data_IF_326139553058
#
_entry.id   IF_326139553058
#
_cell.length_a   1.000
_cell.length_b   1.000
_cell.length_c   1.000
_cell.angle_alpha   90.00
_cell.angle_beta   90.00
_cell.angle_gamma   90.00
#
_symmetry.space_group_name_H-M   'P 1'
#
loop_
_entity.id
_entity.type
_entity.pdbx_description
1 polymer ?
#
# COMPACT_ATOMS: atom_id res chain seq x y z
N UNK A 1 10.55 6.86 -41.79
CA UNK A 1 10.52 7.67 -40.43
C UNK A 1 8.87 7.61 -39.55
N UNK A 2 7.65 7.18 -40.07
CA UNK A 2 6.29 6.77 -39.66
C UNK A 2 6.31 5.41 -39.03
N UNK A 3 7.09 4.32 -39.84
CA UNK A 3 6.92 3.05 -39.34
C UNK A 3 7.66 3.10 -37.69
N UNK A 4 8.69 3.56 -37.63
CA UNK A 4 9.60 4.08 -35.99
C UNK A 4 8.74 4.75 -35.56
N UNK A 5 7.84 5.04 -35.44
CA UNK A 5 7.57 6.07 -34.42
C UNK A 5 6.28 5.62 -33.88
N UNK A 6 5.12 4.73 -35.46
CA UNK A 6 4.59 3.47 -34.94
C UNK A 6 4.71 2.81 -33.71
N UNK A 7 6.08 2.30 -33.99
CA UNK A 7 6.39 1.23 -33.45
C UNK A 7 7.17 1.50 -31.85
N UNK A 8 7.66 2.72 -31.70
CA UNK A 8 7.88 3.76 -30.92
C UNK A 8 6.37 3.63 -29.83
N UNK A 9 5.23 4.04 -30.35
CA UNK A 9 4.42 3.84 -29.67
C UNK A 9 3.46 2.65 -29.04
N UNK A 10 3.77 2.11 -29.85
CA UNK A 10 3.13 0.62 -29.37
C UNK A 10 4.27 0.14 -28.56
N UNK A 11 5.61 0.31 -28.21
CA UNK A 11 6.41 0.37 -26.99
C UNK A 11 5.63 0.91 -25.92
N UNK A 12 5.62 2.54 -25.99
CA UNK A 12 5.23 3.15 -24.84
C UNK A 12 3.84 2.60 -24.55
N UNK A 13 2.89 2.15 -25.05
CA UNK A 13 1.78 2.32 -24.61
C UNK A 13 1.78 0.68 -23.48
N UNK A 14 2.61 -0.47 -24.02
CA UNK A 14 2.81 -1.29 -23.39
C UNK A 14 3.20 -0.96 -22.25
N UNK A 15 4.64 -0.60 -22.02
CA UNK A 15 5.25 0.06 -20.83
C UNK A 15 4.14 1.12 -19.54
N UNK A 16 3.58 1.86 -20.67
CA UNK A 16 2.70 2.63 -19.73
C UNK A 16 1.57 1.85 -19.26
N UNK A 17 1.14 0.64 -20.00
CA UNK A 17 -0.12 -0.39 -19.55
C UNK A 17 0.36 -1.01 -18.40
N UNK A 18 1.75 -1.90 -18.35
CA UNK A 18 2.27 -2.36 -17.86
C UNK A 18 2.43 -1.64 -15.94
N UNK A 19 3.04 -0.53 -16.38
CA UNK A 19 3.59 0.24 -15.36
C UNK A 19 2.15 0.69 -14.40
N UNK A 20 1.18 1.52 -14.90
CA UNK A 20 -0.33 1.53 -14.35
C UNK A 20 -1.02 0.23 -13.67
N UNK A 21 -0.59 -0.79 -14.42
CA UNK A 21 -0.95 -1.99 -13.40
C UNK A 21 -0.37 -2.50 -12.34
N UNK A 22 1.35 -1.85 -11.95
CA UNK A 22 1.96 -2.49 -10.95
C UNK A 22 1.60 -1.33 -9.84
N UNK A 23 1.18 -0.12 -10.43
CA UNK A 23 1.19 1.03 -9.56
C UNK A 23 -0.33 0.93 -8.95
N UNK A 24 -1.45 0.43 -9.71
CA UNK A 24 -2.22 0.34 -9.10
C UNK A 24 -2.47 -1.61 -8.05
N UNK A 25 -1.08 -2.40 -7.72
CA UNK A 25 -1.02 -3.26 -7.43
C UNK A 25 -0.34 -2.31 -6.33
N UNK A 26 0.73 -2.22 -6.22
CA UNK A 26 1.59 -0.60 -4.96
C UNK A 26 0.64 -0.13 -4.25
N UNK A 27 -0.36 0.81 -4.96
CA UNK A 27 -1.40 1.40 -4.27
C UNK A 27 -2.73 0.76 -3.24
N UNK A 28 -2.91 -0.71 -3.65
CA UNK A 28 -3.45 -1.16 -3.01
C UNK A 28 -2.80 -2.06 -1.65
N UNK A 29 -1.65 -2.88 -1.91
CA UNK A 29 -0.55 -2.80 -1.08
C UNK A 29 -0.54 -1.69 0.19
N UNK A 30 -0.23 -0.51 -0.59
CA UNK A 30 0.23 0.45 0.64
C UNK A 30 -1.12 0.99 1.31
N UNK A 31 -2.21 0.77 0.74
CA UNK A 31 -4.14 0.90 1.69
C UNK A 31 -3.92 -0.37 2.75
N UNK A 32 -3.62 -1.30 2.12
CA UNK A 32 -3.77 -2.58 3.10
C UNK A 32 -2.68 -2.49 4.52
N UNK A 33 -1.02 -2.22 3.94
CA UNK A 33 -0.55 -1.92 4.80
C UNK A 33 -0.76 -1.23 5.96
N UNK A 34 -1.02 0.59 5.58
CA UNK A 34 -1.73 1.10 6.24
C UNK A 34 -2.83 1.45 7.58
N UNK A 35 -3.63 0.06 6.81
CA UNK A 35 -5.08 -0.32 7.69
C UNK A 35 -4.25 -1.36 8.61
N UNK A 36 -3.42 -1.81 8.23
CA UNK A 36 -3.16 -2.93 9.32
C UNK A 36 -2.24 -2.60 10.64
N UNK A 37 -1.03 -1.66 10.42
CA UNK A 37 -0.70 -0.29 11.04
C UNK A 37 -1.33 0.19 12.05
N UNK A 38 -2.58 0.91 11.60
CA UNK A 38 -3.53 1.38 12.20
C UNK A 38 -4.24 0.42 13.29
N UNK A 39 -4.76 -0.61 12.56
CA UNK A 39 -5.49 -1.76 13.26
C UNK A 39 -4.13 -2.17 14.41
N UNK A 40 -2.99 -2.03 14.45
CA UNK A 40 -2.08 -2.91 15.31
C UNK A 40 -2.02 -1.54 16.28
N UNK A 41 -2.13 -0.57 15.83
CA UNK A 41 -1.82 0.70 17.07
C UNK A 41 -3.44 0.98 18.12
N UNK A 42 -4.02 0.93 16.97
CA UNK A 42 -5.90 0.78 18.22
C UNK A 42 -5.51 -0.45 19.41
N UNK A 43 -5.32 -1.82 18.36
CA UNK A 43 -5.27 -3.03 19.57
C UNK A 43 -4.22 -2.81 20.31
N UNK A 44 -3.01 -1.87 20.00
CA UNK A 44 -2.13 -1.57 21.08
C UNK A 44 -2.52 -0.63 22.28
N UNK A 45 -3.26 0.41 21.56
CA UNK A 45 -3.91 1.33 22.68
C UNK A 45 -4.57 1.29 23.70
N UNK A 46 -5.40 -0.44 22.77
CA UNK A 46 -6.41 -0.72 24.18
C UNK A 46 -5.55 -1.36 25.56
N UNK A 47 -4.75 -2.74 25.19
CA UNK A 47 -3.56 -3.75 25.36
C UNK A 47 -3.12 -2.48 26.93
N UNK A 48 -2.38 -1.48 26.45
CA UNK A 48 -1.98 -0.70 26.95
C UNK A 48 -2.64 0.27 28.03
N UNK A 49 -4.10 0.35 27.94
CA UNK A 49 -5.21 1.48 29.14
C UNK A 49 -5.37 -0.20 30.04
N UNK A 50 -5.48 -1.55 29.13
CA UNK A 50 -5.92 -2.57 30.60
C UNK A 50 -5.37 -2.95 31.56
N UNK A 51 -3.57 -2.92 30.96
CA UNK A 51 -2.37 -3.47 31.08
C UNK A 51 -1.87 -1.83 33.18
N UNK A 52 -2.96 -0.83 32.34
CA UNK A 52 -2.71 0.42 33.65
C UNK A 52 -3.43 0.41 34.44
N UNK A 53 -4.37 -1.04 34.54
CA UNK A 53 -5.48 -1.14 35.13
C UNK A 53 -5.01 -2.65 36.04
N UNK A 54 -3.97 -3.14 35.87
CA UNK A 54 -3.13 -4.35 36.08
C UNK A 54 -2.23 -4.01 36.97
N UNK A 55 -1.57 -2.86 36.59
CA UNK A 55 -0.41 -2.60 37.27
C UNK A 55 -0.25 -1.61 38.34
N UNK A 56 -1.47 -1.22 38.87
CA UNK A 56 -1.97 -0.24 40.30
C UNK A 56 -3.00 -1.31 41.24
N UNK A 57 -2.74 -2.70 40.70
CA UNK A 57 -3.27 -3.43 41.38
C UNK A 57 -2.53 -4.19 42.46
N UNK A 58 -0.69 -3.91 42.40
CA UNK A 58 -0.35 -4.57 43.53
C UNK A 58 0.87 -3.40 44.00
#
# INVERSE_FOLDING_TARGET
MLNRIIQLQAVTDIITNQTIQGLELLAHQQTQSRAAIHQNWLALDYLLAEERGVCGKF
#
